data_IF_461513426982
#
_entry.id   IF_461513426982
#
_cell.length_a   1.000
_cell.length_b   1.000
_cell.length_c   1.000
_cell.angle_alpha   90.00
_cell.angle_beta   90.00
_cell.angle_gamma   90.00
#
_symmetry.space_group_name_H-M   'P 1'
#
loop_
_entity.id
_entity.type
_entity.pdbx_description
1 polymer ?
#
# COMPACT_ATOMS: atom_id res chain seq x y z
N UNK A 1 -12.95 19.48 -13.66
CA UNK A 1 -14.29 18.63 -12.43
C UNK A 1 -13.97 17.77 -11.18
N UNK A 2 -13.48 16.81 -11.74
CA UNK A 2 -12.64 15.95 -11.10
C UNK A 2 -11.41 15.97 -10.39
N UNK A 3 -10.74 17.00 -10.88
CA UNK A 3 -9.30 17.29 -10.07
C UNK A 3 -9.28 17.43 -8.92
N UNK A 4 -10.91 17.93 -8.32
CA UNK A 4 -11.19 18.15 -6.26
C UNK A 4 -10.68 16.70 -6.08
N UNK A 5 -11.00 15.75 -6.55
CA UNK A 5 -11.39 14.14 -6.24
C UNK A 5 -10.24 13.59 -5.31
N UNK A 6 -8.79 14.08 -6.10
CA UNK A 6 -7.74 13.48 -5.40
C UNK A 6 -7.58 14.17 -3.58
N UNK A 7 -8.07 14.94 -3.23
CA UNK A 7 -8.29 16.01 -2.36
C UNK A 7 -9.00 14.95 -1.02
N UNK A 8 -9.78 14.28 -1.59
CA UNK A 8 -11.20 13.49 -0.36
C UNK A 8 -10.80 11.90 -0.32
N UNK A 9 -9.24 11.55 -0.54
CA UNK A 9 -8.66 10.75 -0.42
C UNK A 9 -8.20 10.48 0.90
N UNK A 10 -8.45 11.68 1.58
CA UNK A 10 -7.72 11.49 3.03
C UNK A 10 -8.83 11.35 4.22
N UNK A 11 -10.30 11.58 3.66
CA UNK A 11 -11.03 11.21 4.29
C UNK A 11 -11.93 9.71 4.17
N UNK A 12 -10.85 9.14 3.28
CA UNK A 12 -11.18 7.65 2.54
C UNK A 12 -10.17 6.91 3.79
N UNK A 13 -9.09 7.21 4.17
CA UNK A 13 -8.39 7.03 4.89
C UNK A 13 -8.73 6.99 6.57
N UNK A 14 -8.94 8.30 6.82
CA UNK A 14 -9.49 8.44 8.12
C UNK A 14 -10.71 7.89 8.43
N UNK A 15 -11.63 7.20 6.99
CA UNK A 15 -12.56 6.59 8.04
C UNK A 15 -11.95 5.27 8.19
N UNK A 16 -11.39 4.76 7.42
CA UNK A 16 -10.43 2.91 7.52
C UNK A 16 -9.96 3.34 8.75
N UNK A 17 -9.66 4.55 9.11
CA UNK A 17 -8.44 3.98 10.47
C UNK A 17 -9.17 4.67 11.78
N UNK A 18 -10.32 4.78 11.40
CA UNK A 18 -11.24 5.26 12.91
C UNK A 18 -11.96 4.10 12.69
N UNK A 19 -12.57 3.27 11.88
CA UNK A 19 -12.99 2.06 12.27
C UNK A 19 -12.16 1.03 12.59
N UNK A 20 -10.92 0.91 12.05
CA UNK A 20 -9.30 -0.06 12.63
C UNK A 20 -9.31 0.39 14.00
N UNK A 21 -9.53 1.50 14.54
CA UNK A 21 -9.08 1.67 16.17
C UNK A 21 -10.47 1.59 16.33
N UNK A 22 -11.63 1.54 16.10
CA UNK A 22 -12.78 1.16 16.82
C UNK A 22 -12.78 -0.39 17.19
N UNK A 23 -12.23 -0.93 16.10
CA UNK A 23 -12.34 -2.62 15.96
C UNK A 23 -10.88 -3.13 16.29
N UNK A 24 -10.42 -2.13 17.15
CA UNK A 24 -8.81 -2.69 17.70
C UNK A 24 -8.88 -3.91 18.64
N UNK A 25 -10.13 -3.89 19.59
CA UNK A 25 -10.41 -5.42 20.11
C UNK A 25 -10.30 -6.49 19.52
N UNK A 26 -10.49 -6.52 18.17
CA UNK A 26 -10.54 -7.90 17.62
C UNK A 26 -9.37 -8.31 16.44
N UNK A 27 -8.75 -7.29 16.78
CA UNK A 27 -7.51 -7.48 15.70
C UNK A 27 -6.62 -8.31 16.71
N UNK A 28 -5.65 -9.41 15.27
CA UNK A 28 -4.84 -9.94 16.30
C UNK A 28 -3.25 -9.61 16.94
N UNK A 29 -3.22 -9.54 17.89
CA UNK A 29 -2.07 -8.65 18.44
C UNK A 29 -1.41 -7.65 17.82
N UNK A 30 -0.32 -7.86 17.84
CA UNK A 30 0.98 -6.93 17.18
C UNK A 30 0.67 -6.74 15.42
N UNK A 31 0.21 -8.06 15.13
CA UNK A 31 0.80 -7.94 13.75
C UNK A 31 -1.33 -7.00 12.92
N UNK A 32 -2.54 -6.99 13.78
CA UNK A 32 -3.56 -6.17 13.08
C UNK A 32 -3.46 -4.73 13.77
N UNK A 33 -2.66 -4.69 15.18
CA UNK A 33 -2.60 -3.29 15.10
C UNK A 33 -1.64 -2.37 14.26
N UNK A 34 -0.68 -3.27 13.76
CA UNK A 34 0.32 -2.37 12.58
C UNK A 34 -0.72 -1.86 11.38
N UNK A 35 -1.60 -2.91 11.11
CA UNK A 35 -2.30 -2.29 9.88
C UNK A 35 -3.58 -0.73 10.16
N UNK A 36 -3.31 -1.04 11.14
CA UNK A 36 -4.16 0.77 11.86
C UNK A 36 -3.40 1.63 11.60
N UNK A 37 -2.12 1.68 12.09
CA UNK A 37 -0.51 2.00 12.34
C UNK A 37 -0.26 2.24 11.07
N UNK A 38 -0.50 1.54 9.95
CA UNK A 38 -0.27 1.76 8.27
C UNK A 38 -0.85 2.22 7.44
N UNK A 39 -2.78 2.60 8.20
CA UNK A 39 -3.44 3.26 7.71
C UNK A 39 -3.68 4.43 8.32
N UNK A 40 -3.33 4.91 9.29
CA UNK A 40 -3.31 6.24 9.74
C UNK A 40 -1.71 6.89 9.21
N UNK A 41 -0.95 5.98 9.56
CA UNK A 41 0.58 6.76 8.54
C UNK A 41 0.47 7.36 7.13
N UNK A 42 -0.45 6.43 6.29
CA UNK A 42 -0.95 7.18 5.08
C UNK A 42 -1.71 8.73 5.14
N UNK A 43 -2.88 8.57 6.51
CA UNK A 43 -3.63 9.81 6.35
C UNK A 43 -2.82 10.79 6.79
N UNK A 44 -1.75 11.09 7.67
CA UNK A 44 -1.22 11.73 7.87
C UNK A 44 -0.03 11.89 6.96
N UNK A 45 0.54 11.07 5.83
CA UNK A 45 0.98 11.21 4.81
C UNK A 45 0.35 12.26 3.77
N UNK A 46 -1.29 12.27 3.64
CA UNK A 46 -1.76 13.22 2.29
C UNK A 46 -1.56 14.46 2.67
N UNK A 47 -1.79 14.40 4.20
CA UNK A 47 -2.14 16.07 4.91
C UNK A 47 -0.67 16.61 4.94
N UNK A 48 0.26 15.98 5.48
CA UNK A 48 1.45 16.67 5.24
C UNK A 48 1.92 16.60 3.60
N UNK A 49 1.71 15.83 2.68
CA UNK A 49 2.23 15.81 1.53
C UNK A 49 1.13 17.39 0.79
N UNK A 50 -0.07 17.15 1.06
CA UNK A 50 -0.65 18.35 0.84
C UNK A 50 -0.06 19.61 0.99
N UNK A 51 0.22 20.15 2.32
CA UNK A 51 0.97 21.19 2.94
C UNK A 51 2.53 21.41 2.68
N UNK A 52 2.96 20.63 2.54
CA UNK A 52 4.78 20.38 2.54
C UNK A 52 4.77 21.32 1.62
N UNK A 53 4.85 21.68 0.21
CA UNK A 53 5.16 22.72 -0.57
C UNK A 53 5.24 24.01 0.04
N UNK A 54 4.13 24.19 0.71
CA UNK A 54 3.66 25.76 1.40
C UNK A 54 4.67 26.27 2.42
N UNK A 55 4.35 24.94 3.24
CA UNK A 55 5.80 25.20 4.27
C UNK A 55 7.16 25.45 4.21
N UNK A 56 7.73 24.31 3.12
CA UNK A 56 8.95 24.38 2.90
C UNK A 56 9.35 25.04 1.98
N UNK A 57 8.64 25.12 0.61
CA UNK A 57 8.92 25.80 -0.59
C UNK A 57 9.48 24.48 -1.43
N UNK A 58 9.39 23.49 -0.94
CA UNK A 58 10.01 22.39 -2.22
C UNK A 58 9.17 21.23 -2.31
N UNK A 59 9.10 20.60 -3.19
CA UNK A 59 8.14 19.88 -3.99
C UNK A 59 7.72 18.50 -2.87
N UNK A 60 6.60 18.33 -2.98
CA UNK A 60 6.21 17.58 -2.00
C UNK A 60 6.15 15.76 -2.48
N UNK A 61 7.36 15.74 -3.63
CA UNK A 61 7.99 14.50 -3.94
C UNK A 61 9.17 13.72 -3.37
N UNK A 62 9.48 14.53 -2.14
CA UNK A 62 10.27 13.59 -0.68
C UNK A 62 9.11 13.22 0.02
N UNK A 63 8.08 13.88 0.25
CA UNK A 63 7.76 13.03 1.42
C UNK A 63 6.54 11.59 0.67
N UNK A 64 6.65 11.61 -0.36
CA UNK A 64 5.87 10.65 -1.14
C UNK A 64 6.56 9.50 -1.22
N UNK A 65 8.00 9.70 -1.70
CA UNK A 65 9.19 8.73 -1.60
C UNK A 65 9.71 8.13 -0.93
N UNK A 66 9.66 9.68 0.49
CA UNK A 66 9.68 8.48 1.47
C UNK A 66 8.67 7.39 1.91
N UNK A 67 7.33 8.22 1.70
CA UNK A 67 5.97 7.41 2.20
C UNK A 67 6.02 6.13 1.29
N UNK A 68 6.48 6.13 0.32
CA UNK A 68 6.38 4.82 -0.78
C UNK A 68 7.80 3.66 -0.26
N UNK A 69 8.90 3.96 0.42
CA UNK A 69 9.77 3.71 1.27
C UNK A 69 9.38 2.87 2.13
N UNK A 70 8.87 3.59 3.43
CA UNK A 70 8.76 3.15 4.01
C UNK A 70 7.38 1.92 4.03
N UNK A 71 6.07 2.08 3.33
CA UNK A 71 4.94 1.25 2.87
C UNK A 71 5.53 0.40 2.33
N UNK A 72 5.63 0.35 1.33
CA UNK A 72 6.39 -1.30 0.87
C UNK A 72 7.30 -1.41 1.98
N UNK A 73 8.39 -1.66 2.40
CA UNK A 73 8.92 -1.89 3.09
C UNK A 73 8.21 -2.58 4.32
N UNK A 74 7.16 -2.28 4.66
CA UNK A 74 6.07 -2.75 6.05
C UNK A 74 5.27 -3.38 5.08
N UNK A 75 4.75 -3.42 3.88
CA UNK A 75 3.97 -4.38 3.22
C UNK A 75 4.69 -5.68 3.27
N UNK A 76 6.16 -5.60 2.93
CA UNK A 76 7.10 -6.98 2.47
C UNK A 76 6.96 -7.38 4.00
N UNK A 77 7.31 -6.50 5.09
CA UNK A 77 7.53 -7.46 6.45
C UNK A 77 6.49 -8.00 7.19
N UNK A 78 5.03 -7.12 6.63
CA UNK A 78 3.43 -7.99 7.29
C UNK A 78 3.36 -9.16 6.07
N UNK A 79 3.68 -9.11 5.35
CA UNK A 79 3.70 -10.33 4.07
C UNK A 79 4.37 -11.51 4.44
N UNK A 80 5.69 -11.46 4.88
CA UNK A 80 6.28 -12.36 5.46
C UNK A 80 6.27 -12.46 6.58
N UNK A 81 5.65 -12.06 7.54
CA UNK A 81 5.44 -12.53 8.82
C UNK A 81 3.73 -13.38 8.95
N UNK A 82 3.14 -13.36 7.85
CA UNK A 82 2.23 -14.02 7.46
C UNK A 82 2.04 -15.03 6.87
N UNK A 83 3.52 -15.64 5.99
CA UNK A 83 4.08 -16.43 5.38
C UNK A 83 3.86 -17.68 6.37
N UNK A 84 3.33 -18.89 6.28
CA UNK A 84 3.93 -20.28 6.84
C UNK A 84 5.03 -20.81 6.11
N UNK A 85 5.43 -21.03 5.38
CA UNK A 85 6.33 -21.86 4.66
C UNK A 85 7.74 -21.10 4.84
N UNK A 86 8.72 -22.17 5.43
CA UNK A 86 9.90 -21.22 5.67
C UNK A 86 10.98 -20.89 4.13
N UNK A 87 10.48 -21.50 3.27
CA UNK A 87 10.65 -20.96 1.88
C UNK A 87 10.46 -19.33 1.18
N UNK A 88 8.79 -19.31 1.44
CA UNK A 88 8.44 -18.17 1.25
C UNK A 88 8.65 -17.15 1.72
N UNK A 89 9.02 -17.39 3.27
CA UNK A 89 9.92 -15.91 4.02
C UNK A 89 10.94 -15.83 4.19
N UNK A 90 12.06 -16.85 3.26
CA UNK A 90 13.18 -16.69 2.57
C UNK A 90 13.07 -15.80 1.79
N UNK A 91 12.13 -16.06 0.12
CA UNK A 91 11.91 -15.30 -0.55
C UNK A 91 11.44 -13.69 -0.44
N UNK A 92 10.80 -13.80 0.64
CA UNK A 92 10.27 -12.21 1.24
C UNK A 92 11.28 -11.41 2.06
N UNK A 93 12.32 -12.17 2.63
CA UNK A 93 13.52 -11.64 3.12
C UNK A 93 14.35 -10.79 2.16
N UNK A 94 14.63 -11.91 0.85
CA UNK A 94 15.76 -11.56 -0.07
C UNK A 94 14.93 -10.38 -1.13
N UNK A 95 13.38 -10.33 -1.27
CA UNK A 95 12.52 -9.31 -1.12
C UNK A 95 12.93 -8.24 -0.95
N UNK A 96 12.90 -7.87 0.35
CA UNK A 96 13.49 -6.70 1.08
C UNK A 96 14.39 -6.43 0.54
N UNK A 97 15.31 -6.92 0.98
CA UNK A 97 16.76 -6.90 0.50
C UNK A 97 16.65 -5.94 -0.93
N UNK A 98 16.16 -6.74 -1.83
CA UNK A 98 16.23 -5.96 -3.56
C UNK A 98 15.54 -4.80 -3.56
N UNK A 99 14.16 -4.57 -2.81
CA UNK A 99 13.42 -3.68 -3.12
C UNK A 99 14.29 -2.00 -2.15
N UNK A 100 14.98 -2.33 -1.17
CA UNK A 100 16.14 -1.39 -0.16
C UNK A 100 16.78 -1.11 -1.30
N UNK A 101 17.36 -1.95 -1.34
CA UNK A 101 19.01 -1.51 -2.88
C UNK A 101 18.71 -1.01 -3.93
N UNK A 102 17.01 -1.71 -4.62
CA UNK A 102 16.64 -0.81 -5.57
C UNK A 102 16.79 0.97 -5.14
N UNK A 103 15.74 1.27 -3.95
CA UNK A 103 15.36 2.57 -3.73
C UNK A 103 16.84 3.28 -3.35
N UNK A 104 17.90 2.64 -2.84
CA UNK A 104 19.41 3.41 -2.60
C UNK A 104 19.87 3.81 -4.21
N UNK A 105 19.80 2.52 -5.02
CA UNK A 105 20.13 2.69 -6.00
C UNK A 105 19.70 3.64 -6.96
N UNK A 106 18.48 4.55 -6.99
CA UNK A 106 17.33 5.50 -7.82
C UNK A 106 18.44 6.57 -6.57
N UNK A 107 18.27 6.65 -5.27
CA UNK A 107 18.84 7.75 -4.89
C UNK A 107 20.69 8.37 -5.43
N UNK A 108 21.14 7.03 -5.55
CA UNK A 108 22.42 7.39 -6.12
C UNK A 108 22.84 7.97 -7.14
N UNK A 109 21.96 7.05 -8.45
CA UNK A 109 21.86 7.56 -9.63
C UNK A 109 21.10 8.55 -10.47
N UNK A 110 20.01 8.81 -9.87
CA UNK A 110 18.99 9.80 -9.91
C UNK A 110 19.05 11.48 -9.28
N UNK A 111 20.37 11.52 -9.11
CA UNK A 111 20.76 12.89 -8.34
C UNK A 111 19.99 14.24 -8.97
N UNK A 112 20.24 14.29 -10.36
CA UNK A 112 19.72 15.32 -10.88
C UNK A 112 18.09 15.60 -11.03
N UNK A 113 17.34 13.96 -10.82
CA UNK A 113 15.97 13.85 -10.28
C UNK A 113 15.03 13.94 -9.12
N UNK A 114 15.75 14.29 -8.04
CA UNK A 114 15.18 14.07 -6.86
C UNK A 114 13.90 14.75 -6.63
N UNK A 115 13.76 15.78 -7.62
CA UNK A 115 12.46 16.33 -8.06
C UNK A 115 11.15 15.92 -8.83
N UNK A 116 11.49 14.37 -8.63
CA UNK A 116 10.99 13.67 -9.11
C UNK A 116 10.47 12.58 -8.95
N UNK A 117 9.22 11.66 -8.75
CA UNK A 117 9.01 10.48 -8.09
C UNK A 117 9.59 9.47 -8.72
N UNK A 118 9.72 8.79 -7.52
CA UNK A 118 10.94 7.27 -7.88
C UNK A 118 10.36 6.29 -8.62
N UNK A 119 9.71 6.40 -9.66
CA UNK A 119 9.03 5.52 -10.49
C UNK A 119 9.54 4.02 -10.31
N UNK A 120 10.65 3.70 -10.89
CA UNK A 120 11.13 2.54 -11.12
C UNK A 120 11.10 1.81 -9.52
N UNK A 121 11.86 2.57 -8.33
CA UNK A 121 11.61 1.93 -6.96
C UNK A 121 9.95 1.46 -6.93
N UNK A 122 9.20 2.40 -7.58
CA UNK A 122 7.55 2.11 -7.38
C UNK A 122 7.20 0.99 -7.91
N UNK A 123 8.06 0.89 -9.15
CA UNK A 123 7.28 -0.43 -10.02
C UNK A 123 7.96 -1.43 -9.31
N UNK A 124 9.29 -1.75 -8.96
CA UNK A 124 9.91 -2.83 -8.19
C UNK A 124 8.89 -3.25 -7.25
N UNK A 125 8.66 -2.46 -6.24
CA UNK A 125 7.91 -2.43 -4.82
C UNK A 125 7.01 -2.85 -5.26
N UNK A 126 6.04 -2.81 -6.09
CA UNK A 126 4.24 -3.01 -6.61
C UNK A 126 4.83 -4.46 -6.59
N UNK A 127 5.47 -4.93 -8.11
CA UNK A 127 5.97 -6.28 -8.39
C UNK A 127 6.43 -7.06 -7.48
N UNK A 128 6.94 -6.65 -6.11
CA UNK A 128 7.15 -7.43 -5.31
C UNK A 128 6.26 -7.63 -4.73
N UNK A 129 5.58 -7.23 -3.74
CA UNK A 129 4.15 -6.99 -3.00
C UNK A 129 3.13 -7.77 -3.83
N UNK A 130 2.83 -7.63 -5.24
CA UNK A 130 2.23 -8.03 -6.01
C UNK A 130 2.39 -9.98 -5.89
N UNK A 131 3.48 -10.79 -6.06
CA UNK A 131 4.50 -11.80 -5.78
C UNK A 131 4.14 -12.30 -4.58
N UNK A 132 4.65 -11.82 -3.74
CA UNK A 132 4.39 -12.29 -2.25
C UNK A 132 3.17 -12.41 -1.94
N UNK A 133 1.74 -11.73 -2.51
CA UNK A 133 0.90 -11.48 -1.93
C UNK A 133 -0.08 -12.54 -2.69
N UNK A 134 0.60 -12.89 -4.25
CA UNK A 134 -0.03 -14.21 -4.65
C UNK A 134 1.01 -15.29 -3.89
N UNK A 135 1.83 -15.54 -3.15
CA UNK A 135 2.29 -16.29 -2.33
C UNK A 135 1.74 -16.80 -1.34
N UNK A 136 1.21 -15.88 -0.65
CA UNK A 136 0.39 -15.69 0.49
C UNK A 136 -1.17 -16.28 0.41
N UNK A 137 -1.62 -16.10 -0.95
CA UNK A 137 -3.31 -17.12 -1.57
C UNK A 137 -2.73 -17.79 -1.71
N UNK A 138 -1.71 -18.45 -2.49
CA UNK A 138 -1.21 -19.33 -2.43
C UNK A 138 -1.44 -20.48 -1.46
N UNK A 139 -0.95 -19.96 -0.11
CA UNK A 139 -0.96 -20.83 1.14
C UNK A 139 -2.27 -20.81 1.71
N UNK A 140 -2.79 -19.64 1.42
CA UNK A 140 -4.62 -19.69 2.28
C UNK A 140 -4.79 -20.69 1.56
N UNK A 141 -5.06 -21.08 -0.31
CA UNK A 141 -6.38 -21.52 -0.53
C UNK A 141 -5.45 -23.15 -0.62
N UNK A 142 -4.35 -23.86 -0.63
CA UNK A 142 -3.86 -24.67 -0.01
C UNK A 142 -4.39 -25.19 1.38
N UNK A 143 -4.64 -24.86 2.42
CA UNK A 143 -4.43 -24.65 3.85
C UNK A 143 -6.07 -25.18 3.87
N UNK A 144 -6.42 -25.54 5.17
CA UNK A 144 -7.68 -25.98 5.88
C UNK A 144 -8.35 -24.51 6.33
N UNK A 145 -7.07 -23.20 6.10
CA UNK A 145 -8.18 -22.30 6.72
C UNK A 145 -9.00 -21.63 5.68
N UNK A 146 -9.11 -22.06 3.75
CA UNK A 146 -9.87 -21.67 2.44
C UNK A 146 -11.36 -21.77 3.29
N UNK A 147 -11.80 -22.35 4.28
CA UNK A 147 -13.75 -22.04 4.46
C UNK A 147 -13.70 -20.75 5.21
N UNK A 148 -12.67 -20.06 5.86
CA UNK A 148 -12.65 -19.09 6.92
C UNK A 148 -12.05 -18.07 6.51
N UNK A 149 -11.08 -18.22 5.31
CA UNK A 149 -9.79 -16.90 4.80
C UNK A 149 -10.63 -15.43 5.15
N UNK A 150 -12.11 -15.08 4.18
CA UNK A 150 -12.74 -14.51 4.93
C UNK A 150 -12.89 -13.60 6.13
N UNK A 151 -13.08 -14.38 6.80
CA UNK A 151 -12.86 -13.84 8.20
C UNK A 151 -11.12 -13.36 8.38
N UNK A 152 -10.49 -13.56 7.68
CA UNK A 152 -9.22 -12.89 8.23
C UNK A 152 -8.85 -11.64 7.88
N UNK A 153 -8.86 -10.78 9.05
CA UNK A 153 -8.64 -9.43 8.41
C UNK A 153 -7.32 -8.85 7.35
N UNK A 154 -5.97 -10.09 7.55
CA UNK A 154 -5.05 -9.73 6.75
C UNK A 154 -4.99 -10.30 5.26
N UNK A 155 -6.54 -10.86 5.08
CA UNK A 155 -6.63 -11.36 3.54
C UNK A 155 -7.56 -10.06 2.81
N UNK A 156 -8.28 -9.21 4.04
CA UNK A 156 -8.78 -8.46 3.40
C UNK A 156 -7.87 -7.23 3.19
N UNK A 157 -7.01 -6.82 3.65
CA UNK A 157 -5.82 -6.35 3.65
C UNK A 157 -5.22 -6.61 2.58
N UNK A 158 -4.47 -7.49 2.68
CA UNK A 158 -3.74 -7.97 1.48
C UNK A 158 -4.56 -7.84 -0.34
N UNK A 159 -5.31 -7.83 0.15
CA UNK A 159 -6.76 -7.74 -0.98
C UNK A 159 -6.83 -6.13 -1.40
N UNK A 160 -7.03 -5.75 -0.58
CA UNK A 160 -6.91 -4.00 -0.73
C UNK A 160 -5.75 -3.53 -1.37
N UNK A 161 -4.44 -3.74 -0.68
CA UNK A 161 -3.26 -3.56 -1.50
C UNK A 161 -3.49 -3.78 -2.79
N UNK A 162 -3.78 -5.18 -3.22
CA UNK A 162 -3.09 -5.53 -4.55
C UNK A 162 -4.46 -5.26 -5.57
N UNK A 163 -5.77 -4.87 -5.20
CA UNK A 163 -6.58 -3.49 -5.82
C UNK A 163 -6.05 -2.00 -6.36
N UNK A 164 -5.48 -1.62 -5.06
CA UNK A 164 -4.79 -0.44 -5.04
C UNK A 164 -3.70 -0.39 -6.41
N UNK A 165 -2.61 -1.22 -6.16
CA UNK A 165 -1.01 -1.06 -6.64
C UNK A 165 -1.01 -1.99 -8.17
N UNK A 166 -1.96 -3.21 -8.34
CA UNK A 166 -1.65 -3.65 -9.57
C UNK A 166 -2.30 -2.86 -10.92
N UNK A 167 -3.23 -1.98 -10.35
CA UNK A 167 -3.82 -0.96 -11.29
C UNK A 167 -3.15 0.12 -11.76
N UNK A 168 -2.48 0.75 -10.91
CA UNK A 168 -1.99 1.78 -10.62
C UNK A 168 -0.52 1.77 -10.96
N UNK A 169 0.32 0.97 -10.68
CA UNK A 169 1.52 0.82 -12.12
C UNK A 169 1.41 0.66 -13.13
N UNK A 170 0.65 0.08 -14.30
CA UNK A 170 0.17 0.05 -15.45
C UNK A 170 -0.60 1.52 -15.92
N UNK A 171 -0.34 2.06 -15.40
CA UNK A 171 -1.22 3.43 -15.25
C UNK A 171 0.02 4.49 -14.87
N UNK A 172 0.43 4.18 -14.00
CA UNK A 172 1.71 5.36 -13.83
C UNK A 172 2.85 5.04 -14.67
N UNK A 173 3.11 3.33 -15.41
CA UNK A 173 4.06 3.10 -16.37
C UNK A 173 3.08 4.02 -17.75
N UNK A 174 2.12 3.97 -18.22
CA UNK A 174 1.61 4.68 -19.31
C UNK A 174 1.64 5.98 -19.57
N UNK A 175 1.63 6.49 -18.36
CA UNK A 175 1.83 8.20 -18.71
C UNK A 175 3.01 8.79 -18.80
N UNK A 176 4.21 7.46 -18.14
CA UNK A 176 5.36 8.02 -18.33
C UNK A 176 5.92 7.82 -19.65
N UNK A 177 5.61 6.45 -20.54
CA UNK A 177 6.34 6.03 -21.44
C UNK A 177 5.35 6.20 -22.80
N UNK A 178 4.20 6.30 -22.80
CA UNK A 178 3.13 6.93 -23.92
C UNK A 178 2.61 8.56 -23.76
N UNK A 179 3.76 9.28 -23.31
CA UNK A 179 3.84 10.58 -22.69
C UNK A 179 2.18 11.37 -23.46
N UNK A 180 1.08 10.75 -23.17
CA UNK A 180 0.03 10.83 -22.84
C UNK A 180 -0.27 12.23 -21.86
N UNK A 181 -0.47 13.06 -22.32
CA UNK A 181 -0.77 14.71 -21.37
C UNK A 181 -1.64 13.98 -20.22
N UNK A 182 -0.90 14.15 -19.28
CA UNK A 182 -1.28 13.51 -18.03
C UNK A 182 -3.10 14.74 -17.65
N UNK A 183 -4.36 13.79 -17.60
CA UNK A 183 -5.25 14.56 -17.59
C UNK A 183 -5.88 14.70 -16.47
N UNK A 184 -5.47 16.04 -15.33
CA UNK A 184 -5.15 15.94 -14.09
C UNK A 184 -6.78 15.28 -13.66
N UNK A 185 -8.17 15.39 -13.89
CA UNK A 185 -9.38 15.11 -13.97
C UNK A 185 -9.37 13.92 -13.91
N UNK A 186 -8.67 13.11 -15.11
CA UNK A 186 -8.41 11.68 -15.22
C UNK A 186 -7.52 10.90 -13.99
N UNK A 187 -6.52 11.17 -13.64
CA UNK A 187 -5.40 11.10 -12.83
C UNK A 187 -6.07 10.97 -11.36
N UNK A 188 -7.03 11.98 -11.15
CA UNK A 188 -7.57 12.66 -9.98
C UNK A 188 -8.38 11.52 -9.54
N UNK A 189 -9.86 10.79 -10.60
CA UNK A 189 -10.72 9.97 -10.48
C UNK A 189 -10.43 8.33 -10.88
N UNK A 190 -8.82 7.93 -11.23
CA UNK A 190 -8.85 6.86 -11.09
C UNK A 190 -8.23 6.44 -9.98
N UNK A 191 -7.36 7.71 -9.54
CA UNK A 191 -6.81 7.26 -7.64
C UNK A 191 -7.82 7.04 -6.86
N UNK A 192 -9.06 8.59 -7.19
CA UNK A 192 -9.44 8.36 -5.95
C UNK A 192 -10.20 6.53 -6.35
N UNK A 193 -11.02 6.39 -7.32
CA UNK A 193 -11.62 4.84 -6.99
C UNK A 193 -10.76 3.81 -6.96
N UNK A 194 -9.73 3.66 -6.98
CA UNK A 194 -8.62 2.57 -6.23
C UNK A 194 -8.61 2.86 -4.87
N UNK A 195 -8.58 3.88 -3.79
CA UNK A 195 -7.87 4.23 -2.99
C UNK A 195 -9.81 4.05 -2.52
N UNK A 196 -10.68 4.12 -2.92
CA UNK A 196 -12.20 3.73 -2.60
C UNK A 196 -12.44 2.81 -2.80
N UNK A 197 -11.86 1.47 -3.50
CA UNK A 197 -12.10 0.12 -3.56
C UNK A 197 -10.98 -0.25 -2.23
N UNK A 198 -9.90 -0.09 -2.15
CA UNK A 198 -8.86 -0.23 -1.31
C UNK A 198 -9.23 -0.11 -0.07
N UNK A 199 -9.44 1.14 0.50
CA UNK A 199 -10.23 1.39 1.94
C UNK A 199 -11.24 0.80 2.36
N UNK A 200 -12.44 0.47 1.30
CA UNK A 200 -13.28 -0.41 1.50
C UNK A 200 -12.73 -1.98 1.47
N UNK A 201 -11.96 -2.26 1.07
CA UNK A 201 -11.47 -3.78 1.35
C UNK A 201 -11.08 -3.50 2.77
N UNK A 202 -10.29 -2.55 3.27
CA UNK A 202 -9.90 -2.39 4.38
C UNK A 202 -10.81 -2.36 5.57
N UNK A 203 -12.24 -1.46 5.07
CA UNK A 203 -13.36 -1.67 6.55
C UNK A 203 -13.71 -3.00 6.57
N UNK A 204 -14.36 -3.22 5.30
CA UNK A 204 -14.99 -4.58 5.50
C UNK A 204 -13.83 -5.60 6.00
N UNK A 205 -12.59 -5.99 6.00
CA UNK A 205 -11.49 -6.39 6.91
C UNK A 205 -11.99 -6.41 8.18
N UNK A 206 -11.93 -4.80 8.60
CA UNK A 206 -11.80 -4.77 10.30
C UNK A 206 -13.62 -5.01 10.59
N UNK A 207 -14.54 -4.82 10.01
CA UNK A 207 -15.78 -5.21 10.20
C UNK A 207 -16.59 -7.07 10.13
N UNK A 208 -15.83 -7.45 9.30
CA UNK A 208 -16.29 -8.90 9.06
C UNK A 208 -14.88 -9.95 10.10
N UNK A 209 -14.19 -9.01 10.32
CA UNK A 209 -12.91 -10.02 11.20
C UNK A 209 -13.38 -10.87 12.25
N UNK A 210 -13.21 -11.72 12.65
CA UNK A 210 -13.58 -12.74 13.81
C UNK A 210 -11.66 -13.16 14.40
N UNK A 211 -11.65 -12.67 15.65
CA UNK A 211 -10.26 -12.68 16.23
C UNK A 211 -9.76 -14.73 16.57
N UNK A 212 -10.88 -15.39 16.49
CA UNK A 212 -10.56 -16.44 16.49
C UNK A 212 -10.09 -17.28 14.89
N UNK A 213 -10.38 -16.35 13.50
CA UNK A 213 -9.62 -16.89 12.60
C UNK A 213 -8.38 -15.85 12.29
N UNK A 214 -7.99 -14.96 12.65
CA UNK A 214 -6.43 -14.01 12.45
C UNK A 214 -5.10 -14.51 13.04
N UNK A 215 -5.00 -15.87 12.49
CA UNK A 215 -3.65 -16.72 12.69
C UNK A 215 -2.40 -16.08 11.81
#
# INVERSE_FOLDING_TARGET
MFEILRFYIVYLALLSGITGLISLHKLPGKRGKFLVVLIWFSALTEIVGYHFTEWTGVLNYYVFNFYMFVTFCSYILLIRSLLIKINYKGTAALCLVLFVFSFILNILYCKEDINHSFIYSFAIGVLIVMILSCLYLIEIFNSDKILNFKKSVFFWYILGILVFHVPVLPFMLAIKWFLIKQDESVFSLVLFILNFLMHGCFIIGFLWSEKKYNY
#
